data_IF_932501748456
#
_entry.id   IF_932501748456
#
_cell.length_a   1.000
_cell.length_b   1.000
_cell.length_c   1.000
_cell.angle_alpha   90.00
_cell.angle_beta   90.00
_cell.angle_gamma   90.00
#
_symmetry.space_group_name_H-M   'P 1'
#
loop_
_entity.id
_entity.type
_entity.pdbx_description
1 polymer ?
#
# COMPACT_ATOMS: atom_id res chain seq x y z
N UNK A 1 70.80 56.31 13.05
CA UNK A 1 70.20 55.09 12.49
C UNK A 1 68.70 55.12 13.06
N UNK A 2 67.84 55.57 11.75
CA UNK A 2 66.45 55.75 12.46
C UNK A 2 65.27 54.93 11.98
N UNK A 3 64.92 54.05 12.30
CA UNK A 3 63.80 53.27 11.61
C UNK A 3 62.37 54.08 11.93
N UNK A 4 61.66 54.78 10.95
CA UNK A 4 60.10 54.82 10.77
C UNK A 4 59.19 54.26 10.44
N UNK A 5 58.21 53.70 11.70
CA UNK A 5 57.30 53.03 11.69
C UNK A 5 55.96 53.99 11.23
N UNK A 6 55.66 52.98 9.46
CA UNK A 6 54.33 53.23 8.48
C UNK A 6 53.33 52.39 9.16
N UNK A 7 52.57 52.67 9.57
CA UNK A 7 51.04 52.47 9.94
C UNK A 7 50.15 52.98 9.10
N UNK A 8 49.89 51.47 8.11
CA UNK A 8 49.04 51.36 7.19
C UNK A 8 47.25 51.23 7.70
N UNK A 9 46.52 52.23 7.70
CA UNK A 9 44.90 52.19 8.12
C UNK A 9 44.25 51.16 6.66
N UNK A 10 43.89 49.98 7.15
CA UNK A 10 42.97 49.39 6.25
C UNK A 10 41.54 49.54 6.56
N UNK A 11 40.81 50.75 5.66
CA UNK A 11 39.27 51.05 5.35
C UNK A 11 38.86 49.24 5.32
N UNK A 12 37.89 48.91 6.02
CA UNK A 12 37.23 47.94 5.19
C UNK A 12 35.73 48.52 5.02
N UNK A 13 35.56 48.19 3.26
CA UNK A 13 34.25 48.96 2.87
C UNK A 13 33.57 47.39 2.99
N UNK A 14 32.63 47.22 3.69
CA UNK A 14 31.87 46.13 3.57
C UNK A 14 30.62 46.67 2.60
N UNK A 15 31.12 45.77 1.49
CA UNK A 15 29.80 46.03 -0.07
C UNK A 15 28.97 44.86 0.11
N UNK A 16 27.61 45.10 0.70
CA UNK A 16 26.44 44.33 1.05
C UNK A 16 26.12 43.55 -0.65
N UNK A 17 26.45 42.34 -1.11
CA UNK A 17 25.58 41.96 -2.18
C UNK A 17 24.22 41.43 -1.36
N UNK A 18 23.28 42.56 -2.16
CA UNK A 18 21.95 41.59 -2.12
C UNK A 18 22.26 41.18 -3.53
N UNK A 19 21.59 39.73 -3.00
CA UNK A 19 21.35 38.60 -3.84
C UNK A 19 20.34 38.58 -4.13
N UNK A 20 20.26 39.26 -5.31
CA UNK A 20 18.80 38.75 -6.06
C UNK A 20 18.43 37.47 -6.32
N UNK A 21 17.70 36.80 -5.51
CA UNK A 21 17.52 35.58 -6.15
C UNK A 21 16.49 35.58 -7.28
N UNK A 22 16.77 35.20 -8.31
CA UNK A 22 16.15 35.48 -9.30
C UNK A 22 15.42 34.00 -9.28
N UNK A 23 13.89 34.27 -8.77
CA UNK A 23 13.07 32.87 -8.68
C UNK A 23 12.50 32.95 -10.10
N UNK A 24 13.24 32.50 -11.07
CA UNK A 24 12.89 31.42 -11.97
C UNK A 24 11.88 30.81 -11.98
N UNK A 25 10.34 31.45 -11.52
CA UNK A 25 9.47 30.49 -11.34
C UNK A 25 9.25 29.86 -12.95
N UNK A 26 10.17 28.55 -12.72
CA UNK A 26 9.49 27.52 -14.18
C UNK A 26 7.73 27.35 -13.93
N UNK A 27 7.09 28.10 -14.67
CA UNK A 27 5.33 27.71 -14.57
C UNK A 27 5.74 26.19 -14.78
N UNK A 28 5.71 25.63 -13.81
CA UNK A 28 5.32 24.05 -13.80
C UNK A 28 3.95 23.68 -14.04
N UNK A 29 3.61 23.62 -15.18
CA UNK A 29 2.29 22.77 -15.42
C UNK A 29 2.11 21.26 -14.79
N UNK A 30 1.34 21.24 -14.29
CA UNK A 30 0.85 19.53 -13.56
C UNK A 30 0.77 19.71 -12.15
N UNK A 31 0.74 19.01 -11.32
CA UNK A 31 0.46 18.75 -9.81
C UNK A 31 1.41 19.27 -9.24
N UNK A 32 1.87 19.97 -8.14
CA UNK A 32 2.60 20.78 -6.95
C UNK A 32 2.05 20.28 -6.14
N UNK A 33 3.00 19.33 -5.27
CA UNK A 33 2.66 19.18 -3.58
C UNK A 33 3.59 19.15 -2.49
N UNK A 34 2.81 19.97 -1.20
CA UNK A 34 3.90 20.89 -0.08
C UNK A 34 3.45 19.98 0.89
N UNK A 35 4.08 19.30 0.92
CA UNK A 35 4.49 17.73 2.29
C UNK A 35 3.90 18.46 3.53
N UNK A 36 3.00 18.67 4.30
CA UNK A 36 2.74 19.07 5.81
C UNK A 36 2.67 18.43 6.60
N UNK A 37 3.21 16.77 6.67
CA UNK A 37 3.22 15.32 7.26
C UNK A 37 4.18 14.86 7.06
N UNK A 38 4.94 14.14 7.56
CA UNK A 38 5.99 13.08 6.74
C UNK A 38 6.47 11.86 7.90
N UNK A 39 5.93 10.65 8.16
CA UNK A 39 6.56 9.94 8.94
C UNK A 39 7.72 9.10 8.24
N UNK A 40 8.59 8.70 9.36
CA UNK A 40 9.69 7.95 9.25
C UNK A 40 9.49 6.68 8.96
N UNK A 41 9.71 6.07 7.53
CA UNK A 41 9.50 4.64 6.90
C UNK A 41 11.28 4.30 6.64
N UNK A 42 11.10 2.64 6.33
CA UNK A 42 12.14 1.96 5.49
C UNK A 42 12.19 2.61 3.96
N UNK A 43 12.94 2.06 3.36
CA UNK A 43 13.10 2.25 1.97
C UNK A 43 11.76 1.72 1.12
N UNK A 44 11.49 2.30 0.58
CA UNK A 44 10.79 1.81 -0.99
C UNK A 44 11.64 0.34 -1.67
N UNK A 45 10.78 -0.65 -1.22
CA UNK A 45 11.10 -1.88 -1.89
C UNK A 45 10.66 -2.24 -3.38
N UNK A 46 10.63 -3.09 -4.37
CA UNK A 46 9.93 -3.39 -5.08
C UNK A 46 9.50 -4.40 -5.66
N UNK A 47 8.47 -4.81 -5.65
CA UNK A 47 7.82 -5.94 -5.64
C UNK A 47 8.43 -6.90 -7.53
N UNK A 48 8.46 -6.02 -8.14
CA UNK A 48 8.53 -5.94 -9.49
C UNK A 48 7.18 -7.38 -10.11
N UNK A 49 7.43 -8.61 -10.93
CA UNK A 49 5.95 -8.99 -11.51
C UNK A 49 5.63 -10.00 -10.17
N UNK A 50 5.43 -9.54 -9.44
CA UNK A 50 4.91 -10.81 -8.40
C UNK A 50 3.39 -10.18 -7.83
N UNK A 51 2.15 -10.40 -8.01
CA UNK A 51 0.90 -10.17 -7.73
C UNK A 51 1.04 -10.33 -5.74
N UNK A 52 2.14 -10.00 -5.32
CA UNK A 52 2.24 -10.49 -3.64
C UNK A 52 2.36 -8.68 -2.98
N UNK A 53 1.70 -7.53 -3.81
CA UNK A 53 1.74 -6.13 -3.28
C UNK A 53 1.11 -5.83 -1.57
N UNK A 54 0.35 -7.26 -1.33
CA UNK A 54 -0.46 -6.93 0.29
C UNK A 54 0.48 -7.66 1.35
N UNK A 55 1.80 -8.49 0.66
CA UNK A 55 2.85 -8.75 1.73
C UNK A 55 4.04 -7.81 2.09
N UNK A 56 4.38 -7.20 0.44
CA UNK A 56 4.66 -5.68 0.50
C UNK A 56 4.52 -4.85 1.64
N UNK A 57 3.18 -4.90 1.21
CA UNK A 57 3.16 -2.92 1.83
C UNK A 57 2.58 -3.60 3.48
N UNK A 58 1.85 -4.63 3.78
CA UNK A 58 1.76 -4.86 5.17
C UNK A 58 3.29 -4.93 6.10
N UNK A 59 4.23 -5.56 5.48
CA UNK A 59 5.46 -5.70 6.31
C UNK A 59 6.13 -4.57 6.10
N UNK A 60 6.08 -3.70 5.02
CA UNK A 60 6.49 -2.42 5.06
C UNK A 60 5.62 -1.41 6.58
N UNK A 61 4.40 -1.63 6.89
CA UNK A 61 3.35 -1.10 7.71
C UNK A 61 4.33 -1.44 9.13
N UNK A 62 4.67 -2.97 9.21
CA UNK A 62 5.26 -3.67 10.61
C UNK A 62 6.22 -2.82 11.25
N UNK A 63 7.26 -3.16 9.83
CA UNK A 63 8.52 -2.39 9.85
C UNK A 63 8.48 -0.36 10.10
N UNK A 64 7.85 -0.48 9.90
CA UNK A 64 7.29 1.33 9.81
C UNK A 64 6.98 1.48 11.53
N UNK A 65 5.97 0.34 11.88
CA UNK A 65 5.98 0.28 13.53
C UNK A 65 6.77 0.06 14.53
N UNK A 66 7.61 -0.76 13.64
CA UNK A 66 8.51 -1.23 14.89
C UNK A 66 9.73 0.19 14.72
N UNK A 67 10.10 0.64 14.10
CA UNK A 67 10.39 2.64 13.94
C UNK A 67 10.02 3.08 14.25
N UNK A 68 8.42 3.35 14.38
CA UNK A 68 8.42 4.00 15.30
C UNK A 68 7.85 3.62 17.02
N UNK A 69 8.48 2.43 17.34
CA UNK A 69 8.43 2.12 18.93
C UNK A 69 10.15 2.24 18.88
N UNK A 70 10.86 2.91 18.63
CA UNK A 70 12.45 3.12 18.59
C UNK A 70 12.79 1.80 18.42
N UNK A 71 12.55 1.11 17.71
CA UNK A 71 13.56 -0.56 17.38
C UNK A 71 14.59 -0.14 16.24
N UNK A 72 15.36 -1.05 15.84
CA UNK A 72 16.42 -1.13 14.85
C UNK A 72 15.63 -0.80 13.63
N UNK A 73 15.97 -0.38 12.67
CA UNK A 73 15.45 -0.47 11.33
C UNK A 73 15.50 -1.95 11.29
N UNK A 74 14.63 -2.95 10.49
CA UNK A 74 14.71 -4.36 10.30
C UNK A 74 13.73 -4.45 8.92
N UNK A 75 14.76 -4.89 7.96
CA UNK A 75 13.94 -5.72 6.70
C UNK A 75 13.46 -7.17 6.48
N UNK A 76 12.22 -7.22 6.61
CA UNK A 76 11.14 -8.39 6.65
C UNK A 76 10.96 -9.12 5.77
N UNK A 77 10.83 -10.35 5.41
CA UNK A 77 10.86 -11.42 4.30
C UNK A 77 9.81 -11.27 3.99
N UNK A 78 9.24 -10.91 2.76
CA UNK A 78 8.20 -10.88 1.87
C UNK A 78 7.55 -12.42 1.02
N UNK A 79 8.48 -12.91 1.11
CA UNK A 79 8.45 -14.11 0.33
C UNK A 79 8.62 -14.92 1.66
N UNK A 80 8.78 -14.80 2.44
CA UNK A 80 8.72 -15.76 3.55
C UNK A 80 6.63 -16.38 3.86
N UNK A 81 6.62 -14.95 3.93
CA UNK A 81 5.17 -14.79 4.33
C UNK A 81 4.70 -15.64 3.24
N UNK A 82 5.05 -14.80 1.69
CA UNK A 82 4.08 -15.69 0.68
C UNK A 82 4.27 -16.67 0.38
N UNK A 83 5.32 -17.79 0.51
CA UNK A 83 5.33 -19.25 0.02
C UNK A 83 4.56 -19.61 1.41
N UNK A 84 4.44 -19.43 2.91
CA UNK A 84 3.76 -19.98 3.79
C UNK A 84 1.76 -19.75 3.56
N UNK A 85 1.72 -18.69 3.11
CA UNK A 85 0.40 -18.24 2.33
C UNK A 85 0.10 -18.86 1.60
N UNK A 86 1.07 -19.58 0.11
CA UNK A 86 0.35 -20.14 -0.84
C UNK A 86 0.01 -21.64 -0.01
N UNK A 87 0.72 -22.36 1.18
CA UNK A 87 0.63 -23.45 1.68
C UNK A 87 -0.63 -23.52 2.20
N UNK A 88 -1.23 -22.58 2.52
CA UNK A 88 -2.35 -22.48 3.70
C UNK A 88 -3.57 -21.95 2.62
N UNK A 89 -3.53 -20.93 1.51
CA UNK A 89 -4.36 -21.09 0.53
C UNK A 89 -4.69 -22.36 -0.21
N UNK A 90 -3.38 -23.25 -0.85
CA UNK A 90 -3.38 -24.84 -1.02
C UNK A 90 -4.16 -25.77 -0.54
N UNK A 91 -4.15 -25.78 1.23
CA UNK A 91 -5.01 -26.69 1.40
C UNK A 91 -6.67 -26.20 1.81
N UNK A 92 -7.28 -24.82 1.89
CA UNK A 92 -8.08 -24.04 1.91
C UNK A 92 -8.87 -24.53 0.37
N UNK A 93 -8.01 -24.23 -0.84
CA UNK A 93 -8.60 -24.58 -1.88
C UNK A 93 -9.21 -25.96 -2.44
N UNK A 94 -8.15 -27.22 -1.79
CA UNK A 94 -8.69 -28.62 -2.09
C UNK A 94 -9.74 -29.11 -0.89
N UNK A 95 -10.00 -28.38 0.44
CA UNK A 95 -10.65 -28.54 1.01
C UNK A 95 -12.28 -27.97 0.52
N UNK A 96 -12.09 -26.66 -0.32
CA UNK A 96 -13.45 -26.35 -1.02
C UNK A 96 -13.08 -27.05 -2.40
N UNK A 97 -12.91 -27.91 -2.33
CA UNK A 97 -13.07 -28.56 -4.13
C UNK A 97 -12.97 -27.64 -4.86
N UNK A 98 -12.24 -26.14 -5.01
CA UNK A 98 -11.81 -25.79 -6.10
C UNK A 98 -13.00 -24.17 -5.88
N UNK A 99 -13.38 -24.49 -5.03
CA UNK A 99 -14.56 -23.05 -5.09
C UNK A 99 -14.46 -22.20 -4.14
N UNK A 100 -12.99 -21.74 -4.50
CA UNK A 100 -12.42 -20.65 -4.03
C UNK A 100 -11.72 -19.47 -4.41
N UNK A 101 -10.88 -18.55 -4.91
CA UNK A 101 -9.59 -18.32 -5.55
C UNK A 101 -8.71 -18.77 -5.52
N UNK A 102 -7.73 -19.27 -5.83
CA UNK A 102 -6.46 -19.33 -5.87
C UNK A 102 -5.54 -18.38 -6.88
N UNK A 103 -5.37 -17.38 -6.23
CA UNK A 103 -4.31 -16.63 -6.54
C UNK A 103 -2.79 -15.85 -6.02
N UNK A 104 -2.27 -15.15 -6.76
CA UNK A 104 -1.13 -14.80 -5.90
C UNK A 104 -1.40 -13.30 -5.13
N UNK A 105 -2.68 -12.97 -5.09
CA UNK A 105 -3.32 -11.72 -4.45
C UNK A 105 -3.09 -12.29 -2.58
N UNK A 106 -3.92 -11.31 -2.17
CA UNK A 106 -4.40 -11.61 -0.80
C UNK A 106 -4.23 -10.21 0.34
N UNK A 107 -4.70 -10.65 1.36
CA UNK A 107 -4.75 -9.32 2.15
C UNK A 107 -3.76 -9.41 3.40
N UNK A 108 -4.16 -7.99 4.13
CA UNK A 108 -2.95 -7.52 4.77
C UNK A 108 -3.29 -8.55 6.05
N UNK A 109 -4.37 -8.86 6.26
CA UNK A 109 -4.60 -10.11 7.65
C UNK A 109 -3.35 -11.27 7.09
N UNK A 110 -3.54 -12.08 5.90
CA UNK A 110 -3.03 -12.87 5.75
C UNK A 110 -1.52 -13.09 6.92
N UNK A 111 -0.78 -11.34 6.16
CA UNK A 111 0.56 -11.31 7.12
C UNK A 111 0.19 -11.64 8.51
N UNK A 112 -0.23 -11.02 9.11
CA UNK A 112 -0.59 -11.28 10.56
C UNK A 112 -0.37 -12.93 10.59
N UNK A 113 -1.77 -13.40 10.38
CA UNK A 113 -2.03 -14.89 10.39
C UNK A 113 -0.85 -15.55 10.45
N UNK A 114 -0.20 -15.13 8.75
CA UNK A 114 1.58 -16.38 7.87
C UNK A 114 2.12 -15.65 9.73
N UNK A 115 2.60 -14.79 10.26
CA UNK A 115 3.50 -14.54 11.48
C UNK A 115 2.90 -14.96 12.45
N UNK A 116 1.84 -14.96 12.82
CA UNK A 116 1.64 -15.93 14.08
C UNK A 116 1.69 -17.34 14.05
N UNK A 117 1.15 -17.86 12.74
CA UNK A 117 1.70 -19.44 13.08
C UNK A 117 2.54 -19.87 12.45
N UNK A 118 3.39 -19.18 11.72
CA UNK A 118 5.16 -19.65 11.11
C UNK A 118 6.03 -18.70 11.65
N UNK A 119 5.80 -17.09 12.36
CA UNK A 119 7.10 -16.46 12.44
C UNK A 119 7.13 -15.72 11.03
N UNK A 120 8.28 -15.23 11.44
CA UNK A 120 8.71 -14.48 10.32
C UNK A 120 10.52 -14.39 10.23
N UNK A 121 11.34 -14.18 9.12
CA UNK A 121 12.25 -13.84 8.77
C UNK A 121 13.42 -12.83 8.71
N UNK A 122 14.31 -12.32 8.86
CA UNK A 122 14.84 -11.20 7.96
C UNK A 122 14.93 -11.35 6.69
N UNK A 123 14.77 -10.59 5.67
CA UNK A 123 14.73 -10.72 3.98
C UNK A 123 15.98 -11.01 3.42
N UNK A 124 17.28 -10.46 4.22
CA UNK A 124 18.70 -11.37 3.69
C UNK A 124 18.62 -13.13 4.22
N UNK A 125 18.03 -13.53 5.22
CA UNK A 125 17.49 -14.79 5.42
C UNK A 125 17.06 -15.40 4.71
N UNK A 126 16.00 -15.03 3.95
CA UNK A 126 15.00 -15.63 2.94
C UNK A 126 14.26 -14.81 1.93
N UNK A 127 15.24 -14.37 0.81
CA UNK A 127 14.51 -13.27 -0.49
C UNK A 127 13.99 -14.02 -1.26
N UNK A 128 13.46 -15.41 -1.06
CA UNK A 128 12.64 -16.02 -2.07
C UNK A 128 12.88 -16.15 -4.00
N UNK A 129 14.54 -15.51 -4.05
CA UNK A 129 15.22 -15.60 -5.50
C UNK A 129 15.61 -16.61 -5.20
N UNK A 130 15.14 -18.19 -5.67
CA UNK A 130 16.01 -19.29 -6.15
C UNK A 130 15.46 -19.63 -7.29
N UNK A 131 15.29 -19.27 -8.50
CA UNK A 131 14.83 -19.57 -9.85
C UNK A 131 15.72 -18.91 -10.28
N UNK A 132 16.64 -18.10 -10.11
CA UNK A 132 17.79 -17.38 -11.46
C UNK A 132 17.77 -16.02 -11.81
N UNK A 133 16.22 -15.46 -11.41
CA UNK A 133 16.65 -14.30 -11.55
C UNK A 133 17.38 -13.03 -9.91
N UNK A 134 16.98 -11.69 -10.77
CA UNK A 134 17.57 -11.27 -9.20
C UNK A 134 16.41 -9.89 -8.89
N UNK A 135 14.84 -10.31 -9.50
CA UNK A 135 14.20 -10.09 -9.15
C UNK A 135 13.00 -10.85 -9.26
N UNK A 136 11.63 -10.72 -8.68
CA UNK A 136 10.56 -11.62 -8.39
C UNK A 136 9.86 -11.41 -9.89
N UNK A 137 9.68 -12.37 -10.52
CA UNK A 137 8.60 -13.07 -11.48
C UNK A 137 7.82 -14.05 -11.60
N UNK A 138 6.86 -14.24 -10.81
CA UNK A 138 6.06 -15.22 -10.07
C UNK A 138 5.18 -15.64 -11.74
N UNK A 139 4.89 -15.38 -12.61
CA UNK A 139 3.62 -16.00 -13.49
C UNK A 139 3.89 -17.24 -13.61
N UNK A 140 5.55 -17.36 -13.73
CA UNK A 140 5.65 -19.12 -14.09
C UNK A 140 5.37 -19.70 -12.37
N UNK A 141 5.42 -19.50 -11.90
CA UNK A 141 5.06 -20.25 -10.48
C UNK A 141 3.69 -20.17 -9.67
N UNK A 142 3.08 -18.88 -10.29
CA UNK A 142 1.50 -18.86 -10.13
C UNK A 142 0.97 -19.81 -11.20
N UNK A 143 0.99 -20.11 -12.49
CA UNK A 143 0.59 -21.31 -13.58
C UNK A 143 0.99 -22.49 -12.80
N UNK A 144 2.07 -22.55 -12.57
CA UNK A 144 2.36 -24.19 -11.85
C UNK A 144 1.63 -24.61 -10.65
N UNK A 145 1.32 -23.60 -9.63
CA UNK A 145 1.03 -23.36 -8.01
C UNK A 145 -0.64 -24.05 -8.28
N UNK A 146 -1.31 -22.88 -9.36
CA UNK A 146 -2.87 -23.28 -9.66
C UNK A 146 -2.81 -24.50 -10.34
N UNK A 147 -2.18 -25.18 -11.57
CA UNK A 147 -2.45 -26.22 -12.49
C UNK A 147 -2.40 -27.25 -11.31
N UNK A 148 -0.97 -27.51 -10.79
CA UNK A 148 -0.83 -28.45 -9.77
C UNK A 148 -2.14 -28.74 -8.65
N UNK A 149 -2.60 -27.22 -8.08
CA UNK A 149 -3.93 -27.76 -7.05
C UNK A 149 -5.20 -28.37 -7.78
N UNK A 150 -5.21 -27.79 -9.08
CA UNK A 150 -6.35 -28.58 -9.93
C UNK A 150 -6.22 -29.92 -10.11
N UNK A 151 -4.91 -30.30 -10.37
CA UNK A 151 -4.80 -31.36 -10.98
C UNK A 151 -5.24 -32.37 -9.57
N UNK A 152 -5.01 -31.60 -7.82
CA UNK A 152 -5.08 -32.53 -7.17
C UNK A 152 -6.59 -32.71 -6.98
N UNK A 153 -7.63 -31.14 -6.75
CA UNK A 153 -9.09 -31.51 -6.78
C UNK A 153 -9.46 -32.65 -7.94
N UNK A 154 -8.73 -32.57 -9.26
CA UNK A 154 -9.37 -33.23 -10.33
C UNK A 154 -8.83 -34.89 -10.40
N UNK A 155 -8.34 -35.20 -9.43
CA UNK A 155 -7.96 -36.67 -8.98
C UNK A 155 -9.48 -37.85 -9.20
N UNK A 156 -8.81 -38.46 -9.90
CA UNK A 156 -9.60 -39.69 -10.43
C UNK A 156 -10.08 -40.95 -9.33
N UNK A 157 -9.04 -40.96 -8.45
CA UNK A 157 -9.08 -42.07 -6.94
C UNK A 157 -10.10 -41.55 -6.84
N UNK A 158 -10.90 -40.54 -5.98
CA UNK A 158 -11.59 -40.01 -5.20
C UNK A 158 -11.17 -39.84 -3.87
N UNK A 159 -10.27 -40.44 -3.59
CA UNK A 159 -9.17 -40.51 -2.08
C UNK A 159 -7.85 -39.69 -2.57
N UNK A 160 -7.77 -38.81 -1.48
CA UNK A 160 -6.48 -37.96 -2.08
C UNK A 160 -5.36 -38.61 -0.93
N UNK A 161 -4.09 -38.84 -1.14
CA UNK A 161 -2.89 -39.29 -0.68
C UNK A 161 -2.50 -37.57 0.44
N UNK A 162 -1.30 -38.32 1.33
CA UNK A 162 -0.97 -37.13 2.09
C UNK A 162 0.11 -36.58 1.24
N UNK A 163 0.82 -37.09 0.12
CA UNK A 163 1.81 -37.01 -0.50
C UNK A 163 1.64 -35.60 -1.30
N UNK A 164 0.54 -35.45 -1.66
CA UNK A 164 -0.24 -33.85 -2.49
C UNK A 164 0.94 -32.54 -1.68
N UNK A 165 0.77 -32.80 -0.51
CA UNK A 165 1.19 -31.53 -0.07
C UNK A 165 2.89 -31.44 0.00
N UNK A 166 3.39 -32.33 0.55
CA UNK A 166 4.62 -32.49 0.26
C UNK A 166 5.23 -31.95 -1.30
N UNK A 167 4.63 -32.47 -1.94
CA UNK A 167 4.68 -32.27 -3.53
C UNK A 167 4.23 -30.61 -3.41
N UNK A 168 3.35 -30.00 -3.49
CA UNK A 168 2.97 -28.81 -3.78
C UNK A 168 4.24 -27.83 -2.82
N UNK A 169 4.66 -27.94 -1.81
CA UNK A 169 6.04 -27.61 -0.86
C UNK A 169 7.12 -27.86 -1.52
N UNK A 170 7.76 -28.55 -2.36
CA UNK A 170 8.95 -28.91 -2.91
C UNK A 170 8.84 -28.08 -4.19
N UNK A 171 7.46 -27.58 -5.08
CA UNK A 171 7.48 -27.02 -6.17
C UNK A 171 8.11 -25.78 -5.22
N UNK A 172 7.28 -25.04 -4.42
CA UNK A 172 7.50 -23.64 -3.69
C UNK A 172 9.54 -23.74 -3.31
N UNK A 173 9.78 -24.82 -2.56
CA UNK A 173 11.18 -25.11 -2.35
C UNK A 173 12.38 -24.52 -3.34
N UNK A 174 12.04 -25.63 -4.41
CA UNK A 174 12.44 -25.36 -5.81
C UNK A 174 12.20 -23.62 -6.22
N UNK A 175 10.98 -23.00 -6.27
CA UNK A 175 11.50 -21.56 -6.98
C UNK A 175 11.96 -20.54 -5.73
N UNK A 176 11.37 -20.59 -4.58
CA UNK A 176 11.26 -19.85 -3.59
C UNK A 176 12.68 -20.07 -2.61
N UNK A 177 12.91 -21.19 -2.37
CA UNK A 177 13.94 -21.63 -1.76
C UNK A 177 13.10 -22.43 -0.67
N UNK A 178 14.09 -23.01 0.50
CA UNK A 178 14.20 -23.68 1.43
C UNK A 178 13.53 -22.18 2.80
N UNK A 179 12.57 -22.73 3.33
CA UNK A 179 12.68 -22.18 4.64
C UNK A 179 13.50 -22.47 5.65
N UNK A 180 14.76 -21.78 6.22
CA UNK A 180 15.07 -22.30 7.41
C UNK A 180 14.35 -22.17 8.55
N UNK A 181 15.01 -23.36 9.41
CA UNK A 181 14.45 -23.95 10.79
C UNK A 181 15.17 -23.23 11.79
N UNK A 182 16.59 -22.75 11.75
CA UNK A 182 16.90 -21.76 12.13
C UNK A 182 17.83 -20.89 11.16
N UNK A 183 18.13 -19.48 11.87
CA UNK A 183 19.15 -18.95 11.37
C UNK A 183 19.84 -17.98 12.37
N UNK A 184 20.61 -17.26 11.72
CA UNK A 184 22.02 -16.45 13.12
C UNK A 184 21.40 -14.62 12.50
N UNK A 185 21.14 -13.87 13.20
CA UNK A 185 20.55 -12.46 12.80
C UNK A 185 21.47 -11.73 13.95
N UNK A 186 22.03 -10.97 13.30
CA UNK A 186 23.03 -9.77 14.45
C UNK A 186 23.78 -10.89 15.81
N UNK A 187 24.51 -12.07 15.19
CA UNK A 187 25.16 -12.61 16.24
C UNK A 187 24.28 -13.30 17.07
N UNK A 188 22.62 -13.80 16.75
CA UNK A 188 22.14 -14.52 17.89
C UNK A 188 21.31 -14.83 17.03
N UNK A 189 21.01 -16.62 17.38
CA UNK A 189 20.29 -17.55 16.51
C UNK A 189 19.00 -17.87 16.99
N UNK A 190 17.76 -17.50 16.11
CA UNK A 190 16.34 -17.41 15.86
C UNK A 190 15.99 -18.67 15.69
N UNK A 191 14.69 -19.04 15.86
CA UNK A 191 13.92 -19.75 14.64
C UNK A 191 12.59 -18.76 14.26
N UNK A 192 12.36 -19.17 12.94
CA UNK A 192 11.19 -18.04 12.40
C UNK A 192 10.27 -17.27 13.64
N UNK A 193 9.48 -18.38 14.60
CA UNK A 193 9.24 -17.65 15.49
C UNK A 193 9.44 -17.04 17.06
N UNK A 194 10.69 -17.70 17.41
CA UNK A 194 11.63 -16.57 18.15
C UNK A 194 11.96 -15.45 17.48
N UNK A 195 12.37 -15.40 16.66
CA UNK A 195 12.40 -13.55 15.57
C UNK A 195 11.70 -12.84 15.84
N UNK A 196 9.90 -13.23 15.39
CA UNK A 196 8.81 -12.28 14.95
C UNK A 196 8.68 -12.15 17.24
N UNK A 197 8.62 -13.24 18.13
CA UNK A 197 8.29 -12.85 19.51
C UNK A 197 9.55 -11.54 19.83
N UNK A 198 10.76 -11.91 19.38
CA UNK A 198 11.64 -10.89 19.80
C UNK A 198 11.50 -9.11 18.82
N UNK A 199 10.76 -9.20 18.02
CA UNK A 199 10.09 -7.95 17.69
C UNK A 199 8.90 -7.75 18.22
N UNK A 200 8.47 -8.57 19.29
CA UNK A 200 7.07 -8.33 19.50
C UNK A 200 6.19 -8.19 18.96
N UNK A 201 5.86 -8.49 17.74
CA UNK A 201 4.90 -7.63 16.53
C UNK A 201 3.64 -9.13 17.25
N UNK A 202 2.41 -8.47 17.26
CA UNK A 202 1.12 -9.28 17.84
C UNK A 202 -0.08 -8.67 16.84
N UNK A 203 -0.53 -9.65 16.08
CA UNK A 203 -1.44 -9.53 15.37
C UNK A 203 -2.82 -8.89 16.09
N UNK A 204 -3.34 -8.98 17.62
CA UNK A 204 -3.69 -8.40 18.14
C UNK A 204 -4.01 -6.81 18.46
N UNK A 205 -2.34 -6.50 18.21
CA UNK A 205 -2.41 -5.01 18.34
C UNK A 205 -2.53 -4.12 16.72
N UNK A 206 -3.15 -5.01 15.52
CA UNK A 206 -3.54 -4.05 14.42
C UNK A 206 -5.05 -4.54 14.26
N UNK A 207 -5.78 -3.43 13.81
CA UNK A 207 -7.38 -3.34 13.39
C UNK A 207 -7.67 -3.19 11.91
N UNK A 208 -8.39 -4.56 11.66
CA UNK A 208 -8.65 -4.16 10.11
C UNK A 208 -10.02 -3.69 10.28
N UNK A 209 -9.90 -2.29 9.04
CA UNK A 209 -11.15 -1.92 8.98
C UNK A 209 -11.60 -1.25 7.93
N UNK A 210 -12.98 -1.47 7.33
CA UNK A 210 -13.38 -0.90 6.62
C UNK A 210 -15.13 0.28 6.55
N UNK A 211 -15.39 -0.07 5.27
CA UNK A 211 -16.45 1.03 5.28
C UNK A 211 -17.70 0.86 3.97
N UNK A 212 -18.79 0.25 4.25
CA UNK A 212 -19.87 -0.76 3.30
C UNK A 212 -20.72 -0.59 3.95
N UNK A 213 -21.82 -0.66 2.88
CA UNK A 213 -23.11 -0.16 3.51
C UNK A 213 -24.34 -1.55 3.69
N UNK A 214 -23.89 -2.88 3.07
CA UNK A 214 -24.47 -3.96 2.22
C UNK A 214 -24.22 -5.00 4.03
N UNK A 215 -23.16 -4.20 4.83
CA UNK A 215 -23.45 -4.76 6.61
C UNK A 215 -23.46 -3.97 7.30
N UNK A 216 -24.05 -4.68 8.44
CA UNK A 216 -24.15 -3.73 9.57
C UNK A 216 -22.86 -2.59 10.06
N UNK A 217 -22.64 -1.63 10.04
CA UNK A 217 -21.92 -0.75 10.85
C UNK A 217 -21.43 -0.97 12.12
N UNK A 218 -20.01 -1.12 12.80
CA UNK A 218 -19.53 -1.76 13.78
C UNK A 218 -19.61 -2.63 14.19
N UNK A 219 -19.80 -3.98 13.45
CA UNK A 219 -19.89 -5.12 13.26
C UNK A 219 -18.64 -5.75 12.42
N UNK A 220 -18.14 -6.53 12.94
CA UNK A 220 -16.89 -7.67 11.82
C UNK A 220 -18.07 -8.20 10.58
N UNK A 221 -17.22 -8.24 9.67
CA UNK A 221 -17.98 -9.08 8.32
C UNK A 221 -16.24 -9.78 7.40
N UNK A 222 -16.50 -10.30 6.28
CA UNK A 222 -15.35 -10.81 5.63
C UNK A 222 -16.18 -10.16 4.17
N UNK A 223 -15.09 -9.38 3.77
CA UNK A 223 -15.30 -8.51 2.37
C UNK A 223 -15.37 -9.26 1.19
N UNK A 224 -16.20 -9.43 0.96
CA UNK A 224 -16.72 -10.36 -0.59
C UNK A 224 -15.56 -9.79 -1.33
N UNK A 225 -14.62 -10.14 -1.67
CA UNK A 225 -13.74 -10.04 -2.53
C UNK A 225 -12.60 -11.48 -3.11
N UNK A 226 -11.86 -11.60 -4.05
CA UNK A 226 -11.45 -12.78 -4.22
C UNK A 226 -9.99 -13.41 -3.72
N UNK A 227 -9.69 -11.98 -3.29
CA UNK A 227 -8.41 -12.06 -2.25
C UNK A 227 -8.69 -12.25 -1.35
N UNK A 228 -9.68 -11.83 -0.17
CA UNK A 228 -9.95 -12.45 0.92
C UNK A 228 -10.08 -13.85 1.51
N UNK A 229 -9.11 -14.75 0.84
CA UNK A 229 -9.47 -16.29 0.42
C UNK A 229 -9.67 -16.75 2.31
N UNK A 230 -8.92 -15.76 3.10
CA UNK A 230 -9.12 -16.79 4.44
C UNK A 230 -10.30 -16.22 5.06
N UNK A 231 -10.94 -15.49 4.40
CA UNK A 231 -12.44 -14.86 4.93
C UNK A 231 -12.26 -14.48 6.33
N UNK A 232 -10.76 -13.26 6.45
CA UNK A 232 -10.76 -12.50 7.67
C UNK A 232 -11.81 -11.62 7.62
N UNK A 233 -12.40 -11.35 9.41
CA UNK A 233 -12.97 -10.00 9.04
C UNK A 233 -12.67 -8.98 9.66
N UNK A 234 -13.19 -8.16 9.07
CA UNK A 234 -12.99 -6.26 9.18
C UNK A 234 -14.23 -5.30 9.73
N UNK A 235 -13.51 -4.87 10.41
CA UNK A 235 -14.69 -3.71 11.18
C UNK A 235 -15.09 -2.87 10.52
N UNK A 236 -16.52 -2.94 10.26
CA UNK A 236 -17.53 -1.85 9.21
C UNK A 236 -17.42 -1.25 10.12
N UNK A 237 -17.11 0.31 10.00
CA UNK A 237 -17.14 1.47 10.36
C UNK A 237 -17.92 2.89 9.06
N UNK A 238 -18.81 3.90 9.80
CA UNK A 238 -18.83 5.02 8.28
C UNK A 238 -17.95 5.85 8.18
N UNK A 239 -17.64 5.89 6.45
CA UNK A 239 -16.58 6.52 5.47
C UNK A 239 -15.85 7.39 6.04
N UNK A 240 -17.13 8.33 6.95
CA UNK A 240 -16.40 9.56 7.57
C UNK A 240 -14.88 9.44 9.07
N UNK A 241 -15.78 8.24 9.64
CA UNK A 241 -15.19 7.53 10.67
C UNK A 241 -13.42 6.95 10.27
N UNK A 242 -13.74 6.09 8.90
CA UNK A 242 -12.47 5.25 8.25
C UNK A 242 -12.01 6.75 8.26
N UNK A 243 -11.88 7.81 7.26
CA UNK A 243 -11.22 8.79 6.95
C UNK A 243 -10.88 9.75 8.15
N UNK A 244 -11.56 9.75 9.58
CA UNK A 244 -10.73 10.22 10.58
C UNK A 244 -9.75 9.29 11.19
N UNK A 245 -10.14 8.16 11.33
CA UNK A 245 -9.22 6.93 11.64
C UNK A 245 -7.77 7.14 10.69
N UNK A 246 -7.89 7.22 9.82
CA UNK A 246 -6.61 7.56 9.02
C UNK A 246 -6.09 8.73 9.15
N UNK A 247 -6.87 9.64 9.55
CA UNK A 247 -6.18 11.62 9.70
C UNK A 247 -5.71 11.05 11.13
N UNK A 248 -6.25 10.58 12.19
CA UNK A 248 -6.08 10.14 13.29
C UNK A 248 -4.65 9.48 13.50
N UNK A 249 -4.57 9.12 12.94
CA UNK A 249 -3.52 7.61 13.05
C UNK A 249 -1.56 8.50 12.57
N UNK A 250 -2.00 9.24 11.17
CA UNK A 250 -1.54 9.79 10.85
C UNK A 250 -0.44 11.34 11.52
N UNK A 251 -1.48 11.73 12.52
CA UNK A 251 -1.19 12.46 13.31
C UNK A 251 -0.88 11.80 14.48
N UNK A 252 -1.18 11.11 15.10
CA UNK A 252 -0.49 10.45 16.16
C UNK A 252 1.16 9.88 15.66
N UNK A 253 1.62 9.50 14.56
CA UNK A 253 2.59 9.24 13.92
C UNK A 253 2.66 7.96 13.85
N UNK A 254 1.31 7.66 13.49
CA UNK A 254 1.36 5.56 13.01
C UNK A 254 0.93 6.10 11.34
N UNK A 255 1.68 5.06 10.64
CA UNK A 255 1.44 4.94 9.00
C UNK A 255 0.14 4.02 9.09
N UNK A 256 -0.29 4.32 8.01
CA UNK A 256 -1.65 3.23 7.94
C UNK A 256 -1.18 2.39 6.50
N UNK A 257 -1.41 1.03 6.87
CA UNK A 257 -1.25 0.04 5.45
C UNK A 257 -2.72 0.35 4.80
N UNK A 258 -2.97 0.13 3.57
CA UNK A 258 -4.27 0.69 2.63
C UNK A 258 -3.97 -0.01 1.80
N UNK A 259 -5.48 -1.15 1.08
CA UNK A 259 -5.64 -1.59 0.47
C UNK A 259 -6.45 -0.83 -0.96
N UNK A 260 -6.56 -0.70 -1.90
CA UNK A 260 -6.99 0.36 -3.00
C UNK A 260 -7.39 -0.31 -4.32
N UNK A 261 -8.36 -0.11 -5.26
CA UNK A 261 -8.37 0.04 -6.49
C UNK A 261 -7.45 0.98 -6.58
N UNK A 262 -6.85 0.66 -7.83
CA UNK A 262 -5.59 1.58 -8.53
C UNK A 262 -5.85 1.70 -10.18
N UNK A 263 -7.10 0.49 -10.48
CA UNK A 263 -6.98 0.07 -11.59
C UNK A 263 -7.72 1.42 -13.03
N UNK A 264 -8.11 2.92 -12.17
CA UNK A 264 -8.70 3.73 -12.54
C UNK A 264 -7.71 4.72 -13.55
N UNK A 265 -8.09 5.32 -14.28
CA UNK A 265 -7.19 6.49 -14.95
C UNK A 265 -7.01 7.49 -14.51
N UNK A 266 -7.93 8.26 -13.17
CA UNK A 266 -7.18 9.03 -12.19
C UNK A 266 -5.76 8.53 -11.45
N UNK A 267 -5.43 7.03 -11.82
CA UNK A 267 -4.63 6.53 -10.61
C UNK A 267 -3.32 6.96 -11.38
N UNK A 268 -2.40 8.22 -11.48
CA UNK A 268 -1.00 8.13 -11.85
C UNK A 268 -0.34 8.24 -11.48
N UNK A 269 0.12 7.08 -11.19
CA UNK A 269 1.44 7.01 -11.04
C UNK A 269 3.01 7.00 -10.95
N UNK A 270 3.05 7.28 -12.37
CA UNK A 270 4.06 7.57 -13.12
C UNK A 270 4.31 9.44 -13.08
N UNK A 271 2.95 10.23 -12.76
CA UNK A 271 3.02 11.51 -12.62
C UNK A 271 2.97 11.78 -11.61
N UNK A 272 2.82 10.99 -10.27
CA UNK A 272 2.91 10.86 -8.88
C UNK A 272 1.99 11.52 -8.07
N UNK A 273 0.61 11.05 -8.54
CA UNK A 273 -0.95 11.48 -7.90
C UNK A 273 -1.95 10.39 -8.21
N UNK A 274 -2.96 10.35 -7.94
CA UNK A 274 -4.25 9.88 -7.95
C UNK A 274 -5.47 10.56 -7.51
N UNK A 275 -6.57 10.83 -8.29
CA UNK A 275 -7.43 12.00 -8.40
C UNK A 275 -8.99 11.47 -9.07
N UNK A 276 -10.12 11.62 -8.46
CA UNK A 276 -11.26 11.76 -9.17
C UNK A 276 -12.06 12.67 -9.37
N UNK A 277 -11.08 13.32 -10.59
CA UNK A 277 -12.06 14.19 -11.16
C UNK A 277 -13.35 14.48 -11.76
N UNK A 278 -13.77 15.30 -11.55
CA UNK A 278 -15.40 15.67 -11.98
C UNK A 278 -15.62 15.54 -13.34
N UNK A 279 -16.85 15.00 -13.73
CA UNK A 279 -16.92 14.73 -15.49
C UNK A 279 -17.83 16.09 -15.50
N UNK A 280 -17.09 16.79 -16.79
CA UNK A 280 -17.87 17.97 -17.30
C UNK A 280 -19.00 17.02 -18.04
N UNK A 281 -20.42 18.08 -17.11
CA UNK A 281 -21.01 18.33 -17.82
C UNK A 281 -21.49 19.19 -19.02
N UNK A 282 -22.16 19.18 -19.38
CA UNK A 282 -22.89 20.53 -20.62
C UNK A 282 -23.55 21.59 -19.86
N UNK A 283 -24.09 21.42 -18.90
CA UNK A 283 -24.71 22.61 -17.97
C UNK A 283 -23.95 23.12 -17.23
N UNK A 284 -22.49 22.23 -16.66
CA UNK A 284 -21.73 23.24 -16.15
C UNK A 284 -20.57 24.00 -16.96
N UNK A 285 -20.69 24.17 -18.42
CA UNK A 285 -19.53 24.77 -19.17
C UNK A 285 -20.51 25.80 -19.70
N UNK A 286 -19.46 26.80 -20.60
CA UNK A 286 -20.48 28.01 -21.01
C UNK A 286 -19.68 28.72 -22.51
N UNK A 287 -20.43 29.27 -23.00
CA UNK A 287 -19.46 30.22 -24.40
C UNK A 287 -18.62 29.26 -24.63
N UNK A 288 -17.34 29.85 -25.46
CA UNK A 288 -16.43 28.88 -26.02
C UNK A 288 -16.07 28.07 -25.65
N UNK A 289 -15.82 27.13 -24.09
CA UNK A 289 -15.88 25.98 -23.85
C UNK A 289 -16.64 24.66 -24.09
N UNK A 290 -17.97 25.58 -23.37
CA UNK A 290 -19.21 24.63 -23.94
C UNK A 290 -19.37 24.12 -25.83
N UNK A 291 -18.98 25.08 -26.63
CA UNK A 291 -19.20 25.36 -28.26
C UNK A 291 -17.91 24.03 -28.72
N UNK A 292 -16.19 24.36 -27.73
CA UNK A 292 -15.70 23.22 -28.08
C UNK A 292 -15.81 21.92 -27.27
N UNK A 293 -16.21 21.86 -26.36
CA UNK A 293 -16.72 20.50 -25.56
C UNK A 293 -17.76 19.50 -26.34
N UNK A 294 -18.92 20.27 -26.80
CA UNK A 294 -20.10 19.40 -27.39
C UNK A 294 -19.76 18.64 -28.82
N UNK A 295 -18.49 19.54 -29.43
CA UNK A 295 -18.10 19.00 -30.70
C UNK A 295 -17.37 17.25 -30.44
N UNK A 296 -17.28 17.20 -29.13
CA UNK A 296 -15.98 16.13 -29.01
C UNK A 296 -16.69 14.65 -28.80
N UNK A 297 -16.01 13.90 -29.28
CA UNK A 297 -17.06 12.29 -29.25
C UNK A 297 -16.68 12.43 -27.64
N UNK A 298 -17.18 10.90 -27.08
CA UNK A 298 -16.74 10.52 -25.86
C UNK A 298 -15.69 10.21 -25.24
N UNK A 299 -14.55 9.78 -26.46
CA UNK A 299 -13.91 9.45 -26.35
C UNK A 299 -12.54 10.56 -26.01
N UNK A 300 -12.47 11.54 -26.73
CA UNK A 300 -11.76 12.92 -26.80
C UNK A 300 -12.57 13.75 -25.20
N UNK A 301 -13.80 13.76 -24.91
CA UNK A 301 -13.79 14.18 -23.50
C UNK A 301 -13.52 13.21 -22.92
N UNK A 302 -13.68 11.87 -22.56
CA UNK A 302 -12.64 11.43 -21.98
C UNK A 302 -10.89 11.51 -21.81
N UNK A 303 -10.47 12.15 -23.21
CA UNK A 303 -8.97 12.56 -23.13
C UNK A 303 -8.70 13.45 -22.39
N UNK A 304 -9.72 14.47 -22.75
CA UNK A 304 -9.68 16.07 -22.37
C UNK A 304 -9.74 16.10 -20.74
N UNK A 305 -10.71 15.06 -20.02
CA UNK A 305 -10.45 15.06 -18.82
C UNK A 305 -9.64 14.19 -18.02
N UNK A 306 -8.37 13.70 -18.55
CA UNK A 306 -7.70 13.03 -18.18
C UNK A 306 -6.48 13.49 -18.45
N UNK A 307 -5.96 14.81 -19.34
CA UNK A 307 -4.94 15.49 -19.38
C UNK A 307 -3.91 15.59 -18.16
N UNK A 308 -4.48 16.28 -16.91
CA UNK A 308 -3.95 16.53 -15.86
C UNK A 308 -2.62 17.71 -15.89
N UNK A 309 -3.65 18.96 -16.57
CA UNK A 309 -1.93 19.99 -17.42
C UNK A 309 -2.36 20.89 -15.88
N UNK A 310 -3.17 20.51 -14.91
CA UNK A 310 -3.31 21.08 -13.62
C UNK A 310 -4.36 20.08 -12.74
N UNK A 311 -4.54 21.04 -11.27
CA UNK A 311 -5.29 20.59 -10.45
C UNK A 311 -6.80 20.01 -10.84
N UNK A 312 -7.65 19.36 -11.14
CA UNK A 312 -9.03 19.56 -11.15
C UNK A 312 -10.04 19.52 -10.46
N UNK A 313 -10.88 20.13 -10.45
CA UNK A 313 -12.27 19.73 -9.49
C UNK A 313 -12.30 18.18 -9.28
N UNK A 314 -12.35 17.77 -7.68
CA UNK A 314 -12.72 16.36 -7.58
C UNK A 314 -14.27 16.03 -7.60
N UNK A 315 -15.04 15.03 -7.73
CA UNK A 315 -16.05 14.26 -7.32
C UNK A 315 -16.40 14.34 -6.37
N UNK A 316 -17.13 14.73 -5.39
CA UNK A 316 -17.97 14.56 -3.97
C UNK A 316 -17.80 13.01 -3.71
N UNK A 317 -17.20 12.68 -2.62
CA UNK A 317 -17.79 11.23 -2.59
C UNK A 317 -18.35 11.03 -1.03
N UNK A 318 -19.16 10.37 -1.68
CA UNK A 318 -20.31 10.27 0.27
C UNK A 318 -20.23 8.79 0.06
N UNK A 319 -20.84 7.91 0.96
CA UNK A 319 -20.76 6.37 1.67
C UNK A 319 -21.65 5.72 0.39
N UNK A 320 -22.62 6.35 -0.06
CA UNK A 320 -23.79 5.82 -1.12
C UNK A 320 -22.81 5.44 -2.81
N UNK A 321 -22.46 6.29 -2.80
CA UNK A 321 -21.62 6.57 -4.17
C UNK A 321 -20.18 5.44 -4.17
N UNK A 322 -19.44 5.57 -2.84
CA UNK A 322 -18.66 4.65 -2.51
C UNK A 322 -19.32 2.68 -2.34
N UNK A 323 -20.54 2.81 -2.34
CA UNK A 323 -21.12 1.54 -1.97
C UNK A 323 -21.43 1.11 -3.32
N UNK A 324 -22.10 2.11 -4.68
CA UNK A 324 -22.22 1.88 -5.57
C UNK A 324 -21.51 1.40 -6.21
N UNK A 325 -20.10 1.66 -6.28
CA UNK A 325 -19.21 1.45 -6.83
C UNK A 325 -18.71 0.12 -6.88
N UNK A 326 -18.59 -0.05 -5.15
CA UNK A 326 -18.06 -1.25 -5.18
C UNK A 326 -19.10 -2.58 -5.70
N UNK A 327 -20.52 -2.11 -5.58
CA UNK A 327 -21.42 -3.27 -5.75
C UNK A 327 -21.58 -3.00 -7.57
N UNK A 328 -21.08 -2.44 -8.62
CA UNK A 328 -21.35 -2.32 -9.73
C UNK A 328 -19.74 -3.04 -10.34
N UNK A 329 -19.01 -3.19 -9.61
CA UNK A 329 -17.24 -3.14 -10.02
C UNK A 329 -16.46 -1.78 -10.55
N UNK A 330 -16.85 -0.92 -10.10
CA UNK A 330 -15.99 0.52 -10.42
C UNK A 330 -15.17 0.80 -9.35
N UNK A 331 -15.06 0.15 -8.13
CA UNK A 331 -13.88 0.03 -7.15
C UNK A 331 -13.68 -1.72 -7.11
N UNK A 332 -12.56 -1.98 -7.86
CA UNK A 332 -12.26 -3.23 -7.15
C UNK A 332 -11.03 -3.56 -5.85
N UNK A 333 -10.61 -4.71 -5.45
CA UNK A 333 -9.48 -4.93 -4.63
C UNK A 333 -8.06 -5.33 -5.92
N UNK A 334 -7.33 -4.36 -5.71
CA UNK A 334 -6.19 -4.46 -6.99
C UNK A 334 -5.05 -4.49 -6.61
N UNK A 335 -4.45 -3.56 -4.98
CA UNK A 335 -3.21 -3.34 -4.21
C UNK A 335 -2.92 -2.67 -3.35
N UNK A 336 -2.07 -2.97 -2.55
CA UNK A 336 -1.84 -3.01 -1.30
C UNK A 336 -0.83 -1.87 -0.98
N UNK A 337 -1.02 -0.45 -0.24
CA UNK A 337 0.10 0.52 -0.41
C UNK A 337 0.19 1.12 1.56
N UNK A 338 1.01 2.01 1.82
CA UNK A 338 0.91 2.20 3.11
C UNK A 338 0.93 4.37 2.99
N UNK A 339 -0.05 4.56 3.55
CA UNK A 339 -0.34 5.84 4.03
C UNK A 339 1.09 6.43 4.69
N UNK A 340 2.12 7.05 4.57
CA UNK A 340 2.59 7.54 5.53
C UNK A 340 3.13 9.25 5.96
N UNK A 341 2.05 9.92 5.18
CA UNK A 341 1.80 11.43 5.67
C UNK A 341 0.74 12.31 4.92
N UNK A 342 0.86 13.72 4.91
CA UNK A 342 -0.02 14.01 4.50
C UNK A 342 0.67 15.41 3.23
N UNK A 343 -0.13 15.94 2.46
CA UNK A 343 0.21 17.06 1.92
C UNK A 343 -1.29 18.35 1.41
N UNK A 344 -0.83 19.24 0.77
CA UNK A 344 -1.29 19.79 -0.04
C UNK A 344 -0.90 20.38 -1.49
N UNK A 345 -2.08 19.98 -2.42
CA UNK A 345 -1.53 21.40 -3.83
C UNK A 345 -1.27 22.40 -3.65
N UNK A 346 -1.30 22.99 -4.88
CA UNK A 346 -0.84 24.41 -5.00
C UNK A 346 -2.70 24.90 -4.62
N UNK A 347 -3.26 24.41 -4.70
CA UNK A 347 -4.64 24.78 -4.43
C UNK A 347 -5.50 24.71 -2.84
N UNK A 348 -4.38 23.84 -2.46
CA UNK A 348 -4.42 23.85 -1.02
C UNK A 348 -5.77 22.68 -0.58
N UNK A 349 -5.90 21.88 -1.65
CA UNK A 349 -6.45 20.78 -1.75
C UNK A 349 -5.44 19.55 -0.91
N UNK A 350 -6.28 18.55 0.21
CA UNK A 350 -5.47 17.42 0.74
C UNK A 350 -5.41 16.74 -0.08
N UNK A 351 -3.91 15.69 0.02
CA UNK A 351 -3.61 14.23 0.17
C UNK A 351 -2.65 13.87 1.10
N UNK A 352 -3.23 12.74 0.74
CA UNK A 352 -2.27 11.48 1.47
C UNK A 352 -0.55 11.06 0.95
N UNK A 353 0.22 11.11 1.25
CA UNK A 353 1.16 10.75 1.00
C UNK A 353 1.92 9.19 1.16
N UNK A 354 1.34 8.64 -0.18
CA UNK A 354 1.60 7.07 -0.58
C UNK A 354 3.13 6.77 -0.24
N UNK A 355 3.23 5.27 0.41
CA UNK A 355 4.83 4.47 -0.33
C UNK A 355 4.01 3.44 -1.32
N UNK A 356 4.79 3.26 -1.92
CA UNK A 356 4.55 2.16 -2.76
C UNK A 356 5.42 1.33 -2.97
N UNK A 357 5.34 0.08 -3.64
CA UNK A 357 6.27 -1.07 -3.51
C UNK A 357 6.38 -1.48 -4.65
N UNK A 358 6.84 -0.51 -6.03
CA UNK A 358 7.05 -1.17 -7.58
C UNK A 358 8.42 -0.29 -7.65
N UNK A 359 8.86 0.02 -6.66
CA UNK A 359 10.59 0.76 -7.04
C UNK A 359 10.51 2.13 -6.95
N UNK A 360 11.91 2.61 -7.24
CA UNK A 360 11.77 4.17 -6.64
C UNK A 360 12.20 4.88 -8.08
N UNK A 361 11.96 4.23 -9.07
CA UNK A 361 12.38 4.59 -10.52
C UNK A 361 11.40 6.19 -10.88
N UNK A 362 9.98 6.26 -9.84
CA UNK A 362 8.97 7.10 -10.32
C UNK A 362 9.83 8.49 -9.86
N UNK A 363 8.87 10.05 -10.11
CA UNK A 363 9.07 11.02 -10.05
C UNK A 363 9.44 11.67 -8.46
N UNK A 364 8.77 11.13 -7.53
CA UNK A 364 8.57 10.89 -5.98
C UNK A 364 9.65 9.58 -5.59
N UNK A 365 10.48 8.84 -5.96
CA UNK A 365 10.93 8.09 -5.78
C UNK A 365 10.19 6.46 -4.83
N UNK A 366 9.36 6.24 -5.92
CA UNK A 366 8.66 5.35 -5.05
C UNK A 366 6.96 5.86 -4.46
N UNK A 367 6.86 7.01 -3.97
CA UNK A 367 5.95 7.81 -3.65
C UNK A 367 4.89 8.29 -4.34
N UNK A 368 3.82 8.24 -4.11
CA UNK A 368 2.66 9.44 -4.96
C UNK A 368 2.14 10.31 -3.53
N UNK A 369 0.94 11.09 -4.15
CA UNK A 369 0.20 12.02 -3.24
C UNK A 369 -1.73 11.49 -3.63
N UNK A 370 -2.55 10.58 -3.06
CA UNK A 370 -3.62 10.22 -3.36
C UNK A 370 -4.50 10.93 -2.49
N UNK A 371 -5.36 11.90 -3.57
CA UNK A 371 -6.65 12.86 -2.96
C UNK A 371 -7.44 12.54 -1.71
N UNK A 372 -7.76 13.32 -0.82
CA UNK A 372 -8.91 12.74 0.01
C UNK A 372 -10.27 12.03 -0.69
N UNK A 373 -10.90 12.16 -1.41
CA UNK A 373 -11.68 12.32 -2.47
C UNK A 373 -11.35 10.76 -3.28
N UNK A 374 -10.00 10.42 -4.03
CA UNK A 374 -9.51 8.99 -4.18
C UNK A 374 -10.01 8.41 -3.30
N UNK A 375 -8.92 8.74 -2.09
CA UNK A 375 -9.01 7.63 -0.59
C UNK A 375 -10.32 6.88 -0.09
N UNK A 376 -11.34 8.05 -0.38
CA UNK A 376 -12.86 8.04 0.02
C UNK A 376 -13.49 7.28 -0.88
N UNK A 377 -13.02 7.10 -2.45
CA UNK A 377 -13.95 6.33 -3.15
C UNK A 377 -13.08 5.03 -3.39
N UNK A 378 -11.88 4.93 -3.33
CA UNK A 378 -11.29 3.60 -4.00
C UNK A 378 -10.64 2.48 -2.55
N UNK A 379 -11.06 3.02 -1.45
CA UNK A 379 -10.47 2.32 -0.13
C UNK A 379 -11.25 0.66 -0.20
N UNK A 380 -10.35 -0.09 -0.27
CA UNK A 380 -11.42 -1.29 -0.03
C UNK A 380 -11.06 -1.62 1.09
N UNK A 381 -10.09 -1.37 2.11
CA UNK A 381 -9.84 -1.44 3.93
C UNK A 381 -8.43 -0.70 3.76
N UNK A 382 -8.36 -0.83 5.22
CA UNK A 382 -6.96 -0.27 6.27
C UNK A 382 -7.03 -1.05 7.16
N UNK A 383 -5.23 -1.27 7.30
CA UNK A 383 -4.80 -2.38 8.96
C UNK A 383 -4.20 -0.59 9.71
N UNK A 384 -4.70 -0.58 10.86
CA UNK A 384 -3.81 0.42 11.61
C UNK A 384 -3.64 -0.72 13.06
N UNK A 385 -2.49 0.09 13.59
CA UNK A 385 -2.30 -0.37 14.90
C UNK A 385 -3.51 0.05 16.26
N UNK A 386 -3.85 -0.42 16.66
CA UNK A 386 -5.00 -0.17 17.95
C UNK A 386 -4.70 1.15 18.28
N UNK A 387 -3.56 2.06 18.70
CA UNK A 387 -3.39 3.01 19.59
C UNK A 387 -3.83 4.13 18.94
N UNK A 388 -3.71 3.93 17.34
CA UNK A 388 -4.17 4.51 15.91
C UNK A 388 -5.27 5.02 15.87
N UNK A 389 -6.45 4.11 16.41
CA UNK A 389 -7.78 4.25 16.30
C UNK A 389 -8.82 5.35 17.76
N UNK A 390 -9.36 6.14 16.64
CA UNK A 390 -9.59 7.41 18.03
C UNK A 390 -10.46 6.36 18.67
N UNK A 391 -10.36 6.54 20.17
CA UNK A 391 -11.39 6.02 21.26
C UNK A 391 -12.90 5.71 21.38
N UNK A 392 -13.20 6.83 20.72
CA UNK A 392 -15.05 7.11 20.24
C UNK A 392 -15.40 6.00 19.72
N UNK A 393 -14.34 5.66 18.62
CA UNK A 393 -14.23 4.54 17.65
C UNK A 393 -14.00 3.24 18.13
N UNK A 394 -13.21 3.09 18.90
CA UNK A 394 -13.03 1.44 19.62
C UNK A 394 -13.73 1.18 20.49
N UNK A 395 -14.67 2.13 20.55
CA UNK A 395 -15.79 1.81 22.18
C UNK A 395 -17.20 1.78 21.41
N UNK A 396 -17.10 2.14 20.15
CA UNK A 396 -18.56 1.39 19.18
C UNK A 396 -18.40 0.26 19.00
N UNK A 397 -17.16 -0.30 18.60
CA UNK A 397 -16.13 -1.66 18.00
C UNK A 397 -16.24 -2.43 19.32
N UNK A 398 -16.58 -2.08 20.50
CA UNK A 398 -16.09 -3.20 21.71
C UNK A 398 -14.70 -3.12 21.71
N UNK A 399 -14.00 -3.28 21.38
CA UNK A 399 -12.03 -2.87 21.27
C UNK A 399 -11.85 -2.19 22.54
N UNK A 400 -10.87 -3.04 23.32
CA UNK A 400 -9.99 -2.51 24.35
C UNK A 400 -8.67 -1.24 24.03
#
# INVERSE_FOLDING_TARGET
MNCKFFTIACALLSMSFCSWANENKTDSVGYQFTVTKELKTNPVKGQSRSGTCWSFSTLSFIEDDLLRQGKPAVDLSEMFIVRNDYIEKAIKYVRMHGDIAFSAGGSAYDVLYIIDKYGIVPEEVYTGLNYGTDKHQHGELDAILKGYVDAIIANPNKKLSTAWLDGFKAVLDTYLGKVPEKFTYNGVEYTPQSFAKSLGIKASDYVPLTSFTHHDFYKPFAIEVPDNWLWSEYYNIPLNELMETIDYAIDKGFTVMWASDVSEKGFQYLKGFAVVPVEKKNENLSGTELARWVKLSKSEKKGELYKFEEPEEEQYIDQKLRQEAFDNYETTDDHGMVFVGTAVDQNGTKYYKVKNSWGTEQIYGGFFYASEAFVKYKTMDILVHKDAVPVKILKKLHLK
#
